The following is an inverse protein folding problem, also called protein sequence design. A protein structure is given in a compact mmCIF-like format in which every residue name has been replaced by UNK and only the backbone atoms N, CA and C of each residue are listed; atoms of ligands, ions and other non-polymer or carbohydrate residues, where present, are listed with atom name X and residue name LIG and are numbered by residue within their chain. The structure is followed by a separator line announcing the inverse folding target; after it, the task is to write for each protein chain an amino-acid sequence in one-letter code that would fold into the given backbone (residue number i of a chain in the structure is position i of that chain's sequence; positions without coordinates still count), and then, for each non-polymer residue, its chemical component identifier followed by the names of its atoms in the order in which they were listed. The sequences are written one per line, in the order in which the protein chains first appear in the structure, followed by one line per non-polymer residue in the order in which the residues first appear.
data_IF_571885970323
#
_entry.id   IF_571885970323
#
_cell.length_a   1.000
_cell.length_b   1.000
_cell.length_c   1.000
_cell.angle_alpha   90.00
_cell.angle_beta   90.00
_cell.angle_gamma   90.00
#
_symmetry.space_group_name_H-M   'P 1'
#
loop_
_entity.id
_entity.type
_entity.pdbx_description
1 polymer ?
#
# COMPACT_ATOMS: atom_id res chain seq x y z
N UNK A 1 -12.05 9.41 0.80
CA UNK A 1 -12.47 7.87 1.56
C UNK A 1 -10.56 7.65 1.36
N UNK A 2 -9.88 7.70 2.32
CA UNK A 2 -8.66 7.29 2.63
C UNK A 2 -8.34 5.67 3.01
N UNK A 3 -8.01 4.93 2.05
CA UNK A 3 -7.52 3.75 3.02
C UNK A 3 -6.07 3.33 2.97
N UNK A 4 -5.50 2.82 4.59
CA UNK A 4 -4.28 2.27 5.03
C UNK A 4 -4.34 1.35 5.68
N UNK A 5 -3.44 0.84 5.76
CA UNK A 5 -2.83 -0.31 6.64
C UNK A 5 -2.96 -0.13 8.02
N UNK A 6 -3.39 -0.84 8.95
CA UNK A 6 -3.30 -0.87 10.31
C UNK A 6 -2.42 -0.76 10.88
N UNK A 7 -1.32 -0.20 10.16
CA UNK A 7 0.42 -0.08 11.13
C UNK A 7 0.49 0.95 11.66
N UNK A 8 1.39 0.69 13.16
CA UNK A 8 0.98 1.82 14.54
C UNK A 8 1.20 3.34 14.15
N UNK A 9 2.44 3.42 13.32
CA UNK A 9 2.36 4.96 12.60
C UNK A 9 1.53 5.60 12.03
N UNK A 10 0.74 4.94 11.40
CA UNK A 10 -0.67 5.36 10.97
C UNK A 10 -1.67 5.89 11.86
N UNK A 11 -1.98 4.99 12.99
CA UNK A 11 -3.11 5.07 13.70
C UNK A 11 -2.56 6.51 14.64
N UNK A 12 -1.53 7.01 14.75
CA UNK A 12 -0.82 8.00 15.07
C UNK A 12 -1.78 9.48 15.20
N UNK A 13 -1.86 10.22 16.44
CA UNK A 13 -2.52 11.43 16.59
C UNK A 13 -2.25 12.31 15.63
N UNK A 14 -1.00 12.43 15.40
CA UNK A 14 -0.62 13.69 14.14
C UNK A 14 -0.93 12.66 12.71
N UNK A 15 -1.19 11.44 12.36
CA UNK A 15 -1.76 11.26 11.09
C UNK A 15 -3.13 11.22 11.35
N UNK A 16 -3.82 11.20 11.85
CA UNK A 16 -5.17 11.57 12.23
C UNK A 16 -5.96 12.69 12.32
N UNK A 17 -4.98 13.65 13.00
CA UNK A 17 -5.58 15.24 13.21
C UNK A 17 -5.21 15.77 11.90
N UNK A 18 -3.99 15.21 10.81
CA UNK A 18 -3.99 16.07 9.62
C UNK A 18 -4.92 15.44 8.40
N UNK A 19 -5.70 14.13 8.54
CA UNK A 19 -6.20 13.65 7.47
C UNK A 19 -7.51 14.55 8.05
N UNK A 20 -8.38 14.69 9.35
CA UNK A 20 -9.12 15.30 9.67
C UNK A 20 -9.27 17.25 8.78
N UNK A 21 -8.28 17.56 9.24
CA UNK A 21 -7.39 18.97 8.62
C UNK A 21 -7.61 18.88 7.04
N UNK A 22 -7.35 18.03 6.74
CA UNK A 22 -7.31 17.92 5.30
C UNK A 22 -8.35 17.75 4.46
N UNK A 23 -9.75 16.94 5.37
CA UNK A 23 -11.01 17.01 5.39
C UNK A 23 -11.21 15.72 4.51
N UNK A 24 -10.18 14.64 4.39
CA UNK A 24 -10.35 13.68 4.27
C UNK A 24 -11.01 12.51 5.04
N UNK A 25 -11.72 11.59 5.28
CA UNK A 25 -12.19 10.94 5.54
C UNK A 25 -10.81 9.70 6.13
N UNK A 26 -10.91 8.99 6.94
CA UNK A 26 -9.99 7.88 7.29
C UNK A 26 -10.59 6.52 7.40
N UNK A 27 -10.98 5.57 6.56
CA UNK A 27 -11.18 4.39 6.94
C UNK A 27 -10.25 3.55 7.14
N UNK A 28 -10.53 2.72 8.91
CA UNK A 28 -10.32 2.03 9.57
C UNK A 28 -10.31 0.63 9.24
N UNK A 29 -9.35 -0.41 8.83
CA UNK A 29 -9.13 -1.32 8.22
C UNK A 29 -9.55 -2.32 9.75
N UNK A 30 -9.82 -3.29 9.83
CA UNK A 30 -9.97 -4.45 10.59
C UNK A 30 -8.06 -4.97 10.03
N UNK A 31 -7.45 -5.34 11.33
CA UNK A 31 -6.29 -6.25 11.53
C UNK A 31 -6.41 -7.41 11.01
N UNK A 32 -5.11 -7.69 10.25
CA UNK A 32 -5.70 -9.41 9.37
C UNK A 32 -6.09 -8.99 8.27
N UNK A 33 -5.95 -7.82 7.67
CA UNK A 33 -6.78 -7.88 6.08
C UNK A 33 -6.06 -8.16 5.03
N UNK A 34 -4.71 -8.26 5.03
CA UNK A 34 -3.91 -8.79 3.92
C UNK A 34 -4.74 -8.49 2.44
N UNK A 35 -5.34 -9.46 2.69
CA UNK A 35 -6.17 -10.17 1.28
C UNK A 35 -6.85 -8.83 0.24
N UNK A 36 -7.24 -7.64 1.08
CA UNK A 36 -8.25 -6.52 0.56
C UNK A 36 -7.25 -5.22 0.48
N UNK A 37 -5.81 -4.92 0.41
CA UNK A 37 -4.93 -3.92 -0.15
C UNK A 37 -4.93 -4.27 -2.07
N UNK A 38 -5.72 -3.16 -2.41
CA UNK A 38 -5.04 -3.31 -3.50
C UNK A 38 -3.93 -2.86 -4.04
N UNK A 39 -2.95 -2.40 -3.43
CA UNK A 39 -1.82 -1.73 -3.58
C UNK A 39 -0.88 -2.82 -3.34
N UNK A 40 -1.78 -4.36 -3.20
CA UNK A 40 -0.45 -5.54 -3.26
C UNK A 40 -0.72 -6.17 -4.56
N UNK A 41 -1.65 -6.09 -5.24
CA UNK A 41 -1.87 -6.65 -6.61
C UNK A 41 -1.11 -5.98 -7.62
N UNK A 42 -1.20 -4.24 -7.33
CA UNK A 42 -0.46 -3.53 -8.09
C UNK A 42 1.00 -3.78 -7.66
N UNK A 43 1.70 -4.03 -7.00
CA UNK A 43 2.83 -4.33 -6.79
C UNK A 43 3.35 -5.72 -7.24
N UNK A 44 2.76 -6.61 -7.19
CA UNK A 44 2.51 -8.23 -7.93
C UNK A 44 2.62 -7.71 -9.62
N UNK A 45 1.91 -6.58 -9.99
CA UNK A 45 1.66 -6.06 -11.67
C UNK A 45 3.61 -5.26 -11.83
N UNK A 46 4.10 -4.84 -11.36
CA UNK A 46 5.02 -3.88 -10.97
C UNK A 46 6.16 -4.89 -11.14
N UNK A 47 5.83 -5.75 -10.20
CA UNK A 47 7.21 -6.89 -10.03
C UNK A 47 7.29 -7.52 -11.10
N UNK A 48 6.57 -8.26 -11.74
CA UNK A 48 6.22 -8.61 -13.23
C UNK A 48 6.57 -8.11 -14.10
N UNK A 49 6.34 -6.79 -14.68
CA UNK A 49 6.91 -5.51 -15.43
C UNK A 49 8.26 -5.75 -15.50
N UNK A 50 8.89 -5.55 -14.29
CA UNK A 50 10.12 -5.09 -14.28
C UNK A 50 11.14 -6.77 -14.34
N UNK A 51 10.67 -7.61 -13.88
CA UNK A 51 11.19 -9.36 -14.55
C UNK A 51 10.97 -9.19 -15.74
N UNK A 52 9.74 -8.76 -16.64
CA UNK A 52 9.49 -8.94 -17.98
C UNK A 52 10.52 -8.17 -18.89
N UNK A 53 11.08 -6.95 -18.08
CA UNK A 53 11.91 -5.72 -18.76
C UNK A 53 13.63 -6.62 -18.39
N UNK A 54 13.93 -7.23 -17.67
CA UNK A 54 15.01 -7.99 -17.15
C UNK A 54 15.30 -9.22 -18.53
N UNK A 55 16.47 -8.68 -19.00
CA UNK A 55 16.93 -9.72 -20.71
C UNK A 55 17.68 -11.07 -19.90
N UNK A 56 17.10 -12.38 -20.05
CA UNK A 56 17.88 -13.70 -19.68
C UNK A 56 19.08 -12.89 -19.45
N UNK A 57 19.95 -13.51 -18.55
CA UNK A 57 21.42 -14.17 -18.42
C UNK A 57 22.03 -14.26 -19.75
N UNK A 58 23.01 -13.06 -19.87
CA UNK A 58 23.68 -13.57 -21.05
C UNK A 58 24.39 -14.60 -20.24
N UNK A 59 24.62 -15.94 -20.68
CA UNK A 59 24.97 -17.25 -20.68
C UNK A 59 26.34 -17.01 -21.83
N UNK A 60 27.44 -16.44 -21.13
CA UNK A 60 29.12 -16.78 -20.94
C UNK A 60 29.93 -17.68 -20.71
#
# INVERSE_FOLDING_TARGET
LFMDDNAPPHGTRIVTTKLQVVGVSHMVRPAMTSDLIPIGDVWDQLKQRLDDCTPPPNDM
#
